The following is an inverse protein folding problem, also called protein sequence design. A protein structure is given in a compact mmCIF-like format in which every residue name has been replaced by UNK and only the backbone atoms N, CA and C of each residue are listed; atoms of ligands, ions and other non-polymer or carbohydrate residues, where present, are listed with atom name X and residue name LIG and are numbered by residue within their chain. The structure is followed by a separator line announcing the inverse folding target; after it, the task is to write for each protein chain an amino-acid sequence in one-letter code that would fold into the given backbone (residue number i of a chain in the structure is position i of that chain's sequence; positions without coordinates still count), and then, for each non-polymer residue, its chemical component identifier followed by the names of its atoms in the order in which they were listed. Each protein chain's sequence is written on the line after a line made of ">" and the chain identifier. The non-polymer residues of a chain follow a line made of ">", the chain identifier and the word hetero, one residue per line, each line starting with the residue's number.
data_IF_942273099914
#
_entry.id   IF_942273099914
#
_cell.length_a   1.000
_cell.length_b   1.000
_cell.length_c   1.000
_cell.angle_alpha   90.00
_cell.angle_beta   90.00
_cell.angle_gamma   90.00
#
_symmetry.space_group_name_H-M   'P 1'
#
loop_
_entity.id
_entity.type
_entity.pdbx_description
1 polymer ?
#
# COMPACT_ATOMS: atom_id res chain seq x y z
N UNK A 1 -7.20 23.06 30.79
CA UNK A 1 -7.15 21.40 30.51
C UNK A 1 -7.32 21.34 29.20
N UNK A 2 -5.94 20.91 28.98
CA UNK A 2 -5.45 20.74 27.24
C UNK A 2 -6.19 19.81 26.96
N UNK A 3 -7.31 20.10 25.96
CA UNK A 3 -7.86 18.35 25.43
C UNK A 3 -7.19 18.02 24.63
N UNK A 4 -6.68 16.91 24.71
CA UNK A 4 -5.91 16.35 23.62
C UNK A 4 -7.05 15.93 22.72
N UNK A 5 -7.04 16.05 21.74
CA UNK A 5 -7.81 15.73 20.12
C UNK A 5 -7.51 14.69 20.25
N UNK A 6 -8.26 13.55 20.16
CA UNK A 6 -8.12 12.33 19.77
C UNK A 6 -7.18 12.20 18.50
N UNK A 7 -6.16 11.66 18.51
CA UNK A 7 -5.79 11.38 17.48
C UNK A 7 -6.91 10.20 16.29
N UNK A 8 -7.11 11.09 15.11
CA UNK A 8 -7.99 10.61 14.08
C UNK A 8 -6.65 9.57 13.62
N UNK A 9 -7.50 8.95 13.28
CA UNK A 9 -6.64 7.93 12.20
C UNK A 9 -6.74 8.15 10.30
N UNK A 10 -5.82 8.21 9.94
CA UNK A 10 -5.93 9.48 8.56
C UNK A 10 -6.89 8.39 7.55
N UNK A 11 -6.25 8.44 5.91
CA UNK A 11 -6.95 7.33 5.11
C UNK A 11 -5.79 7.12 4.86
N UNK A 12 -4.80 7.10 4.63
CA UNK A 12 -3.49 6.64 4.42
C UNK A 12 -2.87 5.88 5.21
N UNK A 13 -3.62 6.14 6.71
CA UNK A 13 -3.23 5.03 8.10
C UNK A 13 -4.01 3.43 7.50
N UNK A 14 -4.91 4.12 7.04
CA UNK A 14 -6.07 2.81 7.17
C UNK A 14 -5.76 1.82 5.90
N UNK A 15 -5.37 3.03 4.72
CA UNK A 15 -4.76 1.84 3.60
C UNK A 15 -3.67 1.32 3.63
N UNK A 16 -2.64 1.54 4.24
CA UNK A 16 -1.31 1.42 4.68
C UNK A 16 -1.27 -0.20 5.47
N UNK A 17 -2.05 0.21 6.74
CA UNK A 17 -2.27 -1.19 7.98
C UNK A 17 -3.50 -1.92 6.81
N UNK A 18 -4.37 -1.72 6.05
CA UNK A 18 -5.22 -2.50 5.50
C UNK A 18 -4.41 -3.50 4.22
N UNK A 19 -3.94 -3.04 3.45
CA UNK A 19 -2.66 -3.28 2.62
C UNK A 19 -2.04 -3.98 3.11
N UNK A 20 -1.36 -4.01 4.31
CA UNK A 20 -0.48 -5.44 5.21
C UNK A 20 -1.06 -6.28 5.27
N UNK A 21 -2.14 -6.16 6.09
CA UNK A 21 -3.37 -7.00 6.60
C UNK A 21 -4.17 -7.95 5.09
N UNK A 22 -4.10 -7.09 4.59
CA UNK A 22 -4.50 -8.21 3.01
C UNK A 22 -3.34 -8.84 2.48
N UNK A 23 -1.86 -8.50 2.80
CA UNK A 23 -0.38 -9.09 2.12
C UNK A 23 -0.59 -10.23 2.82
N UNK A 24 -0.82 -9.99 4.08
CA UNK A 24 -0.32 -10.92 5.41
C UNK A 24 -1.62 -12.44 5.37
N UNK A 25 -2.79 -11.98 4.87
CA UNK A 25 -3.69 -12.81 5.78
C UNK A 25 -4.56 -12.95 4.39
N UNK A 26 -4.25 -12.69 3.14
CA UNK A 26 -5.04 -12.42 2.28
C UNK A 26 -6.69 -11.70 2.10
N UNK A 27 -7.37 -12.08 1.16
CA UNK A 27 -8.74 -11.84 1.02
C UNK A 27 -9.53 -11.64 1.88
N UNK A 28 -9.48 -12.80 2.75
CA UNK A 28 -10.68 -13.69 3.63
C UNK A 28 -10.74 -12.68 4.74
N UNK A 29 -9.93 -11.95 5.14
CA UNK A 29 -9.45 -11.23 6.64
C UNK A 29 -10.71 -10.23 6.94
N UNK A 30 -11.59 -10.68 8.04
CA UNK A 30 -12.34 -9.90 8.32
C UNK A 30 -12.17 -8.30 8.55
N UNK A 31 -13.49 -7.83 7.86
CA UNK A 31 -12.97 -6.43 8.41
C UNK A 31 -12.49 -5.81 9.89
N UNK A 32 -13.19 -6.51 11.09
CA UNK A 32 -13.06 -6.36 12.36
C UNK A 32 -11.54 -6.47 13.09
N UNK A 33 -10.91 -7.67 11.66
CA UNK A 33 -9.31 -7.81 12.33
C UNK A 33 -8.69 -6.53 11.84
N UNK A 34 -9.13 -5.78 10.97
CA UNK A 34 -8.57 -4.75 10.01
C UNK A 34 -8.22 -3.06 11.14
N UNK A 35 -9.73 -3.11 11.65
CA UNK A 35 -9.79 -1.91 12.63
C UNK A 35 -9.33 -2.31 13.78
N UNK A 36 -9.25 -3.67 14.47
CA UNK A 36 -8.68 -3.90 15.51
C UNK A 36 -7.04 -3.20 15.71
N UNK A 37 -6.29 -3.77 14.25
CA UNK A 37 -5.25 -2.90 14.38
C UNK A 37 -5.07 -1.83 14.30
N UNK A 38 -5.99 -0.89 13.84
CA UNK A 38 -6.22 0.71 13.79
C UNK A 38 -6.84 0.95 15.08
N UNK A 39 -7.11 0.52 16.23
CA UNK A 39 -7.98 0.92 16.95
C UNK A 39 -9.39 1.74 16.88
N UNK A 40 -9.89 1.30 15.98
CA UNK A 40 -10.91 1.78 15.33
C UNK A 40 -11.85 0.72 15.19
N UNK A 41 -13.21 1.05 15.33
CA UNK A 41 -14.65 0.10 14.83
C UNK A 41 -14.77 0.05 13.13
N UNK A 42 -15.36 -1.59 13.25
CA UNK A 42 -15.48 -1.46 11.79
C UNK A 42 -16.65 -0.64 11.00
N UNK A 43 -17.18 -0.22 11.57
CA UNK A 43 -18.54 0.59 11.30
C UNK A 43 -17.35 1.77 11.15
N UNK A 44 -16.93 2.31 12.02
CA UNK A 44 -15.74 4.06 11.49
C UNK A 44 -14.96 3.54 10.53
N UNK A 45 -14.69 2.08 9.83
CA UNK A 45 -13.59 2.27 8.86
C UNK A 45 -14.90 2.01 7.75
N UNK A 46 -15.82 1.49 8.17
CA UNK A 46 -16.99 1.07 6.75
C UNK A 46 -17.18 2.53 5.95
N UNK A 47 -17.73 3.48 7.20
CA UNK A 47 -18.15 4.83 7.00
C UNK A 47 -17.49 5.51 5.86
N UNK A 48 -15.82 5.24 6.19
CA UNK A 48 -14.40 6.10 5.08
C UNK A 48 -14.89 5.08 3.71
N UNK A 49 -14.79 4.06 3.94
CA UNK A 49 -14.19 3.05 3.09
C UNK A 49 -15.78 2.68 1.87
N UNK A 50 -16.94 2.81 2.33
CA UNK A 50 -17.91 2.37 2.24
C UNK A 50 -18.46 1.17 2.21
N UNK A 51 -17.06 -0.13 1.49
CA UNK A 51 -17.23 -1.83 1.81
C UNK A 51 -16.03 -2.20 1.65
N UNK A 52 -16.14 -3.13 2.44
CA UNK A 52 -14.81 -3.96 2.56
C UNK A 52 -14.03 -4.33 1.42
N UNK A 53 -14.59 -4.65 -0.16
CA UNK A 53 -14.52 -4.87 -1.56
C UNK A 53 -13.40 -3.32 -1.62
N UNK A 54 -13.80 -1.94 -1.98
CA UNK A 54 -13.58 -0.80 -1.90
C UNK A 54 -12.02 -0.67 -1.06
N UNK A 55 -11.90 -0.83 0.43
CA UNK A 55 -11.20 -0.91 1.01
C UNK A 55 -10.09 -1.93 0.38
N UNK A 56 -10.17 -2.94 0.01
CA UNK A 56 -9.32 -3.75 -0.57
C UNK A 56 -8.68 -3.51 -1.43
N UNK A 57 -9.28 -2.79 -3.02
CA UNK A 57 -8.70 -2.68 -3.69
C UNK A 57 -8.15 -1.34 -3.72
N UNK A 58 -8.53 -0.43 -3.23
CA UNK A 58 -7.94 0.88 -3.00
C UNK A 58 -6.73 0.96 -1.65
N UNK A 59 -6.63 -0.09 -0.99
CA UNK A 59 -5.76 -0.62 0.11
C UNK A 59 -4.29 -1.30 -1.12
N UNK A 60 -4.67 -2.10 -1.92
CA UNK A 60 -3.92 -2.92 -2.75
C UNK A 60 -2.93 -2.08 -4.27
N UNK A 61 -4.23 -1.02 -4.35
CA UNK A 61 -3.46 -0.35 -5.23
C UNK A 61 -1.68 1.28 -4.94
N UNK A 62 -0.76 1.13 -5.89
CA UNK A 62 0.30 1.74 -5.02
C UNK A 62 -0.08 3.09 -5.51
N UNK A 63 -0.45 3.91 -4.35
CA UNK A 63 -0.32 5.36 -4.59
C UNK A 63 0.75 6.71 -4.55
N UNK A 64 1.78 5.97 -4.30
CA UNK A 64 3.07 6.31 -4.07
C UNK A 64 4.20 6.45 -5.19
N UNK A 65 4.93 7.19 -5.71
CA UNK A 65 5.69 8.18 -6.26
C UNK A 65 6.88 6.68 -6.63
N UNK A 66 7.33 5.86 -7.61
CA UNK A 66 7.90 5.15 -7.16
C UNK A 66 9.39 5.40 -7.97
N UNK A 67 10.26 4.52 -6.36
CA UNK A 67 11.40 4.93 -5.86
C UNK A 67 12.40 5.08 -7.08
N UNK A 68 12.52 3.70 -8.16
CA UNK A 68 13.01 3.98 -9.56
C UNK A 68 13.02 5.16 -10.75
N UNK A 69 12.08 5.70 -10.58
CA UNK A 69 11.84 6.95 -11.41
C UNK A 69 12.76 7.91 -11.26
N UNK A 70 12.58 9.15 -9.66
CA UNK A 70 13.35 9.81 -10.16
C UNK A 70 15.31 9.45 -10.33
N UNK A 71 15.43 8.13 -10.47
CA UNK A 71 16.83 7.96 -10.70
C UNK A 71 17.24 7.46 -12.77
N UNK A 72 16.01 7.57 -13.25
CA UNK A 72 15.70 7.45 -14.24
C UNK A 72 15.62 9.46 -15.16
N UNK A 73 14.95 9.94 -14.15
CA UNK A 73 14.34 11.16 -14.76
C UNK A 73 15.86 12.21 -14.73
N UNK A 74 16.56 12.18 -13.07
CA UNK A 74 17.95 12.86 -12.82
C UNK A 74 18.72 12.26 -13.77
N UNK A 75 18.95 11.27 -14.85
CA UNK A 75 19.57 11.24 -15.96
C UNK A 75 21.14 10.60 -14.65
N UNK A 76 22.19 10.54 -15.98
CA UNK A 76 23.49 9.74 -15.76
C UNK A 76 24.18 11.17 -14.77
N UNK A 77 24.97 10.65 -13.45
CA UNK A 77 25.89 11.48 -13.10
C UNK A 77 27.18 10.80 -13.15
N UNK A 78 28.04 11.44 -12.37
CA UNK A 78 29.36 11.17 -12.26
C UNK A 78 30.35 9.46 -11.92
N UNK A 79 29.01 9.31 -11.38
CA UNK A 79 29.59 7.69 -11.32
C UNK A 79 29.87 6.66 -12.23
N UNK A 80 30.43 5.32 -11.79
CA UNK A 80 30.85 4.49 -12.89
C UNK A 80 29.00 4.57 -13.44
N UNK A 81 29.07 4.01 -15.05
CA UNK A 81 27.59 3.48 -15.20
C UNK A 81 26.97 2.15 -14.61
N UNK A 82 27.99 1.06 -14.21
CA UNK A 82 27.74 0.12 -13.48
C UNK A 82 27.02 0.16 -12.72
N UNK A 83 27.38 0.84 -11.48
CA UNK A 83 27.40 1.23 -10.34
C UNK A 83 25.27 2.12 -10.41
N UNK A 84 25.27 2.61 -11.42
CA UNK A 84 24.22 3.41 -11.92
C UNK A 84 22.79 2.63 -12.14
N UNK A 85 23.58 1.91 -12.96
CA UNK A 85 22.56 0.77 -13.77
C UNK A 85 22.18 -0.31 -12.28
N UNK A 86 22.74 -0.57 -11.63
CA UNK A 86 23.08 -1.60 -10.11
C UNK A 86 21.78 -0.75 -9.50
N UNK A 87 21.64 0.16 -9.14
CA UNK A 87 20.88 1.08 -8.29
C UNK A 87 19.32 1.08 -9.32
N UNK A 88 19.05 1.44 -10.39
CA UNK A 88 17.78 1.29 -10.95
C UNK A 88 17.58 0.03 -11.32
N UNK A 89 18.30 -0.96 -10.93
CA UNK A 89 17.70 -2.29 -11.28
C UNK A 89 17.06 -2.70 -10.23
N UNK A 90 18.08 -2.33 -9.13
CA UNK A 90 17.51 -2.81 -7.13
C UNK A 90 16.10 -2.08 -7.07
N UNK A 91 15.97 -0.62 -7.69
CA UNK A 91 14.68 -0.21 -7.13
C UNK A 91 13.49 -0.70 -8.11
N UNK A 92 14.06 -0.81 -9.51
CA UNK A 92 12.94 -1.52 -10.28
C UNK A 92 12.70 -3.00 -9.42
N UNK A 93 13.46 -3.62 -9.02
CA UNK A 93 13.04 -4.96 -8.87
C UNK A 93 12.41 -4.98 -7.16
N UNK A 94 12.69 -4.08 -6.42
CA UNK A 94 11.90 -3.95 -5.58
C UNK A 94 10.34 -3.78 -5.94
N UNK A 95 10.27 -2.68 -6.84
CA UNK A 95 8.92 -2.17 -7.27
C UNK A 95 7.93 -3.26 -7.79
N UNK A 96 8.78 -3.58 -8.60
CA UNK A 96 8.05 -4.97 -9.82
C UNK A 96 7.37 -6.06 -8.67
N UNK A 97 8.48 -6.47 -7.76
CA UNK A 97 8.20 -7.82 -6.59
C UNK A 97 6.93 -6.83 -5.89
N UNK A 98 6.71 -5.74 -5.73
CA UNK A 98 5.90 -5.48 -4.76
C UNK A 98 4.69 -5.12 -5.32
N UNK A 99 4.50 -4.98 -6.56
CA UNK A 99 3.15 -4.89 -7.58
C UNK A 99 3.27 -6.45 -7.63
N UNK A 100 3.81 -6.99 -7.95
CA UNK A 100 3.70 -8.45 -8.23
C UNK A 100 2.91 -9.37 -6.69
N UNK A 101 3.19 -8.98 -5.96
CA UNK A 101 2.51 -9.24 -4.63
C UNK A 101 0.86 -8.67 -4.39
N UNK A 102 0.63 -7.75 -4.86
CA UNK A 102 -0.43 -6.98 -4.57
C UNK A 102 -1.39 -7.46 -5.59
N UNK A 103 -0.74 -7.52 -6.76
CA UNK A 103 -1.59 -8.22 -7.95
C UNK A 103 -2.11 -9.37 -7.72
N UNK A 104 -1.15 -10.13 -6.86
CA UNK A 104 -2.02 -11.96 -7.08
C UNK A 104 -2.78 -11.87 -5.88
N UNK A 105 -2.41 -10.71 -4.58
CA UNK A 105 -3.30 -10.83 -3.64
C UNK A 105 -5.22 -10.11 -4.34
N UNK A 106 -4.83 -9.23 -5.49
CA UNK A 106 -6.17 -8.66 -5.93
C UNK A 106 -6.85 -10.05 -6.63
N UNK A 107 -6.38 -10.45 -7.49
CA UNK A 107 -6.54 -11.83 -8.15
C UNK A 107 -7.60 -12.70 -7.40
N UNK A 108 -6.50 -13.01 -6.39
CA UNK A 108 -7.43 -14.18 -5.24
C UNK A 108 -8.55 -13.65 -4.35
N UNK A 109 -8.48 -12.17 -4.87
CA UNK A 109 -10.12 -11.77 -4.21
C UNK A 109 -11.02 -11.29 -5.12
N UNK A 110 -10.86 -11.88 -6.33
CA UNK A 110 -11.37 -11.63 -7.77
C UNK A 110 -11.64 -10.64 -8.11
N UNK A 111 -10.60 -9.54 -8.37
CA UNK A 111 -10.46 -8.19 -8.54
C UNK A 111 -9.65 -8.60 -9.94
N UNK A 112 -10.11 -8.22 -11.41
CA UNK A 112 -9.06 -7.91 -12.80
C UNK A 112 -8.66 -6.99 -12.22
N UNK A 113 -7.59 -6.60 -12.54
CA UNK A 113 -6.40 -5.53 -12.33
C UNK A 113 -5.83 -5.24 -13.93
N UNK A 114 -7.18 -4.94 -15.00
CA UNK A 114 -7.15 -4.79 -16.11
C UNK A 114 -6.33 -3.60 -16.29
#
# INVERSE_FOLDING_TARGET
>A
MEVVRPRSVSDDQIRDVACRVFLERGPGVATDQIASELGVTSQALLKRFHTKRELFIRSLIPTEEPAWRPLVEDGPDSRPVKEQLADILHALAGFFADVSKRMSVLRLGGVDPA
#
